data_IF_408293030072
#
_entry.id   IF_408293030072
#
_cell.length_a   1.000
_cell.length_b   1.000
_cell.length_c   1.000
_cell.angle_alpha   90.00
_cell.angle_beta   90.00
_cell.angle_gamma   90.00
#
_symmetry.space_group_name_H-M   'P 1'
#
loop_
_entity.id
_entity.type
_entity.pdbx_description
1 polymer ?
#
# COMPACT_ATOMS: atom_id res chain seq x y z
N UNK A 1 -4.25 16.11 78.94
CA UNK A 1 -5.07 16.61 77.81
C UNK A 1 -5.64 15.48 77.30
N UNK A 2 -7.20 15.03 77.54
CA UNK A 2 -8.12 13.88 77.03
C UNK A 2 -8.67 14.17 75.72
N UNK A 3 -8.51 13.86 74.73
CA UNK A 3 -8.56 13.71 73.41
C UNK A 3 -10.21 13.39 73.56
N UNK A 4 -11.04 14.03 72.60
CA UNK A 4 -12.40 14.04 72.80
C UNK A 4 -12.69 12.75 71.93
N UNK A 5 -13.79 11.56 72.17
CA UNK A 5 -14.00 10.62 71.59
C UNK A 5 -14.20 10.51 70.05
N UNK A 6 -15.31 11.82 69.09
CA UNK A 6 -15.17 11.89 67.81
C UNK A 6 -14.00 12.71 67.43
N UNK A 7 -12.61 12.68 67.79
CA UNK A 7 -11.24 13.20 67.55
C UNK A 7 -10.59 11.40 67.14
N UNK A 8 -10.94 10.44 68.31
CA UNK A 8 -10.49 9.24 68.29
C UNK A 8 -10.92 8.22 67.04
N UNK A 9 -11.92 8.54 66.71
CA UNK A 9 -12.83 7.95 65.52
C UNK A 9 -12.07 8.24 64.17
N UNK A 10 -11.80 9.41 63.88
CA UNK A 10 -11.61 10.27 62.93
C UNK A 10 -9.83 9.84 62.24
N UNK A 11 -8.90 9.28 63.46
CA UNK A 11 -7.33 9.12 63.55
C UNK A 11 -7.63 7.68 63.25
N UNK A 12 -8.23 6.55 63.61
CA UNK A 12 -7.79 5.71 63.34
C UNK A 12 -8.21 4.78 61.35
N UNK A 13 -7.43 4.36 61.52
CA UNK A 13 -7.29 3.88 59.94
C UNK A 13 -8.16 3.01 59.63
N UNK A 14 -9.07 1.86 60.28
CA UNK A 14 -10.22 1.77 59.88
C UNK A 14 -11.65 2.61 59.60
N UNK A 15 -11.52 3.58 60.04
CA UNK A 15 -12.91 5.00 59.76
C UNK A 15 -12.55 5.59 58.48
N UNK A 16 -11.05 5.62 58.49
CA UNK A 16 -10.51 6.55 57.53
C UNK A 16 -10.57 5.88 56.16
N UNK A 17 -10.32 4.76 56.33
CA UNK A 17 -10.45 3.46 54.88
C UNK A 17 -11.94 3.08 54.80
N UNK A 18 -12.88 3.20 55.78
CA UNK A 18 -14.46 2.98 55.89
C UNK A 18 -14.86 4.16 55.08
N UNK A 19 -14.63 5.67 55.37
CA UNK A 19 -14.93 6.98 54.66
C UNK A 19 -14.61 6.97 53.21
N UNK A 20 -13.14 6.95 53.13
CA UNK A 20 -12.86 7.04 51.74
C UNK A 20 -12.98 5.96 50.64
N UNK A 21 -13.24 4.42 51.27
CA UNK A 21 -13.73 3.35 50.45
C UNK A 21 -15.16 4.09 49.87
N UNK A 22 -15.81 4.34 50.11
CA UNK A 22 -16.96 4.79 49.73
C UNK A 22 -17.25 6.22 48.85
N UNK A 23 -16.01 7.23 49.00
CA UNK A 23 -15.97 8.60 48.69
C UNK A 23 -15.32 8.05 47.38
N UNK A 24 -14.15 7.00 46.87
CA UNK A 24 -13.82 6.93 45.74
C UNK A 24 -14.67 6.35 44.97
N UNK A 25 -15.58 5.43 45.54
CA UNK A 25 -17.11 4.40 44.82
C UNK A 25 -17.59 5.60 44.33
N UNK A 26 -18.17 6.62 44.63
CA UNK A 26 -19.20 7.94 44.50
C UNK A 26 -18.72 8.34 43.51
N UNK A 27 -17.37 8.20 43.02
CA UNK A 27 -16.41 9.50 42.60
C UNK A 27 -16.41 8.69 41.03
N UNK A 28 -16.26 6.96 41.38
CA UNK A 28 -16.59 6.02 39.83
C UNK A 28 -17.70 5.86 39.23
N UNK A 29 -18.87 6.08 40.42
CA UNK A 29 -20.18 5.55 39.90
C UNK A 29 -21.09 7.60 39.53
N UNK A 30 -20.75 8.61 39.66
CA UNK A 30 -20.36 9.74 39.37
C UNK A 30 -20.23 9.86 38.19
N UNK A 31 -18.97 9.28 37.98
CA UNK A 31 -18.49 9.09 36.61
C UNK A 31 -18.89 8.38 35.11
N UNK A 32 -19.67 7.17 36.07
CA UNK A 32 -20.09 6.14 35.13
C UNK A 32 -21.90 7.08 34.91
N UNK A 33 -22.47 7.45 35.64
CA UNK A 33 -23.62 8.39 35.59
C UNK A 33 -23.43 9.94 34.85
N UNK A 34 -22.25 10.26 34.97
CA UNK A 34 -22.36 11.46 34.46
C UNK A 34 -21.64 11.31 32.85
N UNK A 35 -21.52 10.26 32.53
CA UNK A 35 -21.09 10.13 30.95
C UNK A 35 -19.01 10.01 30.99
N UNK A 36 -18.95 9.72 31.92
CA UNK A 36 -17.34 9.80 32.04
C UNK A 36 -16.65 8.48 31.27
N UNK A 37 -17.50 7.54 30.72
CA UNK A 37 -16.73 6.80 29.81
C UNK A 37 -17.68 7.29 28.10
N UNK A 38 -18.08 8.30 27.87
CA UNK A 38 -18.04 9.03 26.77
C UNK A 38 -16.78 9.07 25.85
N UNK A 39 -15.72 9.60 26.62
CA UNK A 39 -14.07 9.52 26.29
C UNK A 39 -13.45 8.42 26.70
N UNK A 40 -13.56 7.52 27.39
CA UNK A 40 -12.80 6.32 27.07
C UNK A 40 -13.44 5.58 26.32
N UNK A 41 -14.61 5.25 26.03
CA UNK A 41 -15.03 4.92 24.66
C UNK A 41 -15.18 6.61 23.54
N UNK A 42 -13.60 6.54 23.14
CA UNK A 42 -13.53 6.95 21.84
C UNK A 42 -14.27 5.78 20.93
N UNK A 43 -14.90 6.61 20.75
CA UNK A 43 -15.65 6.64 19.26
C UNK A 43 -14.53 6.97 18.16
N UNK A 44 -13.72 5.97 18.06
CA UNK A 44 -13.42 5.68 17.24
C UNK A 44 -14.62 4.90 16.72
N UNK A 45 -15.31 5.74 15.85
CA UNK A 45 -16.41 4.82 15.22
C UNK A 45 -15.32 3.93 14.32
N UNK A 46 -15.34 2.19 15.05
CA UNK A 46 -14.75 1.55 13.75
C UNK A 46 -15.61 1.76 12.76
N UNK A 47 -14.87 2.55 11.84
CA UNK A 47 -14.86 2.77 10.68
C UNK A 47 -13.84 1.74 10.16
N UNK A 48 -14.99 0.71 9.82
CA UNK A 48 -14.87 -0.32 9.11
C UNK A 48 -13.00 -0.69 9.01
N UNK A 49 -12.60 -1.80 9.76
CA UNK A 49 -10.99 -1.92 9.15
C UNK A 49 -10.52 -1.57 7.68
N UNK A 50 -11.25 -2.40 7.42
CA UNK A 50 -11.26 -2.23 5.40
C UNK A 50 -11.93 -1.41 4.77
N UNK A 51 -11.98 -0.64 5.48
CA UNK A 51 -12.77 0.85 4.50
C UNK A 51 -11.57 1.38 4.21
N UNK A 52 -11.95 1.50 3.20
CA UNK A 52 -10.16 2.09 2.26
C UNK A 52 -10.04 3.88 2.61
N UNK A 53 -8.67 3.72 2.88
CA UNK A 53 -7.82 5.19 3.71
C UNK A 53 -7.51 5.72 2.42
N UNK A 54 -7.54 6.54 2.96
CA UNK A 54 -6.86 8.34 2.46
C UNK A 54 -5.35 7.77 1.93
N UNK A 55 -5.52 7.68 0.14
CA UNK A 55 -4.27 8.29 -0.02
C UNK A 55 -3.11 9.46 0.08
N UNK A 56 -2.19 8.98 0.87
CA UNK A 56 -1.01 10.52 1.03
C UNK A 56 -0.70 10.99 -0.04
N UNK A 57 -1.10 11.02 -1.27
CA UNK A 57 -1.19 11.74 -2.33
C UNK A 57 -2.25 12.09 -3.11
N UNK A 58 -2.82 13.33 -3.82
CA UNK A 58 -3.91 13.24 -4.22
C UNK A 58 -3.92 12.03 -5.61
N UNK A 59 -4.71 11.56 -6.04
CA UNK A 59 -4.72 10.14 -6.93
C UNK A 59 -4.68 10.87 -8.41
N UNK A 60 -3.77 10.94 -9.78
CA UNK A 60 -3.52 11.75 -10.92
C UNK A 60 -4.34 10.37 -11.99
N UNK A 61 -4.27 9.22 -11.97
CA UNK A 61 -5.80 8.65 -12.08
C UNK A 61 -6.79 8.15 -11.91
N UNK A 62 -8.05 8.12 -12.07
CA UNK A 62 -9.24 7.82 -11.26
C UNK A 62 -9.61 6.67 -12.06
N UNK A 63 -8.64 5.78 -12.70
CA UNK A 63 -9.43 4.60 -13.19
C UNK A 63 -7.83 3.66 -13.79
N UNK A 64 -7.42 2.16 -13.25
CA UNK A 64 -6.69 1.54 -14.12
C UNK A 64 -6.80 0.51 -14.56
N UNK A 65 -7.06 0.38 -16.19
CA UNK A 65 -7.11 -1.02 -16.53
C UNK A 65 -5.97 -2.16 -17.24
N UNK A 66 -6.23 -3.11 -15.88
CA UNK A 66 -5.16 -3.98 -16.69
C UNK A 66 -5.81 -4.93 -17.61
N UNK A 67 -4.64 -5.15 -18.26
CA UNK A 67 -5.05 -6.66 -19.19
C UNK A 67 -3.84 -7.40 -19.29
N UNK A 68 -4.66 -8.99 -18.89
CA UNK A 68 -3.78 -9.90 -19.04
C UNK A 68 -3.73 -11.13 -20.24
N UNK A 69 -2.84 -11.02 -20.86
CA UNK A 69 -3.43 -11.95 -22.09
C UNK A 69 -2.30 -12.71 -22.70
N UNK A 70 -3.09 -13.88 -21.83
CA UNK A 70 -1.82 -15.13 -22.17
C UNK A 70 -2.14 -15.42 -23.84
N UNK A 71 -1.12 -15.54 -24.36
CA UNK A 71 -0.87 -15.54 -26.14
C UNK A 71 -1.00 -14.72 -26.71
N UNK A 72 -1.30 -13.19 -25.95
CA UNK A 72 -1.09 -12.23 -26.76
C UNK A 72 0.17 -11.56 -27.50
N UNK A 73 -0.08 -10.49 -28.14
CA UNK A 73 1.11 -9.84 -28.77
C UNK A 73 2.23 -9.86 -27.92
N UNK A 74 3.58 -9.58 -28.09
CA UNK A 74 4.83 -9.33 -27.52
C UNK A 74 4.60 -7.86 -27.16
N UNK A 75 5.15 -7.66 -25.91
CA UNK A 75 5.29 -6.28 -25.36
C UNK A 75 6.58 -5.33 -26.20
N UNK A 76 7.23 -5.73 -26.82
CA UNK A 76 8.29 -5.50 -27.45
C UNK A 76 7.83 -5.45 -28.72
N UNK A 77 6.77 -6.35 -29.46
CA UNK A 77 6.41 -5.96 -30.74
C UNK A 77 5.16 -4.86 -31.13
N UNK A 78 5.16 -4.78 -29.96
CA UNK A 78 3.65 -3.61 -29.80
C UNK A 78 4.12 -2.06 -29.00
N UNK A 79 5.12 -2.11 -28.01
CA UNK A 79 4.68 -0.83 -27.60
C UNK A 79 6.42 -0.26 -27.19
N UNK A 80 7.67 -1.61 -27.23
CA UNK A 80 8.43 -0.91 -26.61
C UNK A 80 9.82 -1.71 -27.52
N UNK A 81 9.72 -0.89 -28.35
CA UNK A 81 10.98 -1.05 -29.62
C UNK A 81 12.56 -1.08 -29.19
N UNK A 82 13.21 -1.63 -29.56
CA UNK A 82 15.04 -1.95 -28.87
C UNK A 82 15.83 -1.66 -30.07
N UNK A 83 16.04 -0.42 -30.05
CA UNK A 83 16.88 -0.84 -31.30
C UNK A 83 18.08 -1.07 -31.29
N UNK A 84 19.25 -1.61 -29.74
CA UNK A 84 19.64 -2.56 -29.98
C UNK A 84 19.36 -3.93 -29.87
N UNK A 85 18.64 -3.87 -30.27
CA UNK A 85 18.11 -5.34 -30.46
C UNK A 85 17.89 -5.62 -32.01
N UNK A 86 17.12 -4.58 -32.53
CA UNK A 86 17.69 -4.55 -33.91
C UNK A 86 19.23 -4.68 -34.80
N UNK A 87 20.19 -3.97 -34.00
CA UNK A 87 21.30 -3.71 -34.80
C UNK A 87 22.02 -5.18 -34.29
N UNK A 88 21.38 -6.11 -33.12
CA UNK A 88 22.21 -6.96 -32.70
C UNK A 88 21.03 -8.65 -33.32
N UNK A 89 20.62 -8.30 -34.18
CA UNK A 89 18.84 -9.36 -34.56
C UNK A 89 20.29 -10.43 -35.87
N UNK A 90 19.70 -12.14 -34.85
CA UNK A 90 20.13 -13.07 -35.72
C UNK A 90 21.79 -12.94 -34.94
N UNK A 91 22.19 -12.29 -34.63
CA UNK A 91 23.67 -12.74 -33.88
C UNK A 91 23.54 -13.06 -32.06
N UNK A 92 24.42 -14.20 -31.84
CA UNK A 92 24.66 -14.98 -30.93
C UNK A 92 24.26 -14.05 -29.88
N UNK A 93 23.79 -14.46 -28.38
CA UNK A 93 23.40 -13.05 -27.36
C UNK A 93 24.63 -13.22 -26.87
N UNK A 94 25.43 -11.52 -26.62
CA UNK A 94 26.66 -11.32 -26.05
C UNK A 94 27.11 -12.15 -24.56
N UNK A 95 28.45 -12.41 -24.59
CA UNK A 95 29.22 -13.18 -23.29
C UNK A 95 28.96 -12.74 -22.25
N UNK A 96 28.75 -10.93 -22.07
CA UNK A 96 28.80 -9.97 -21.39
C UNK A 96 27.34 -9.73 -20.68
N UNK A 97 26.48 -10.48 -21.41
CA UNK A 97 24.88 -10.52 -21.07
C UNK A 97 24.55 -11.58 -20.05
N UNK A 98 25.00 -12.77 -20.99
CA UNK A 98 24.87 -14.25 -19.47
C UNK A 98 25.80 -14.01 -18.74
N UNK A 99 26.95 -13.85 -18.79
CA UNK A 99 28.03 -13.82 -17.68
C UNK A 99 27.61 -15.71 -16.99
N UNK A 100 27.74 -15.46 -15.95
CA UNK A 100 27.44 -17.37 -15.28
C UNK A 100 25.94 -17.09 -15.46
N UNK A 101 25.20 -16.52 -15.65
CA UNK A 101 23.58 -17.04 -15.64
C UNK A 101 23.38 -17.98 -16.90
N UNK A 102 22.22 -19.22 -15.87
CA UNK A 102 21.91 -20.33 -16.90
C UNK A 102 20.23 -19.82 -16.72
N UNK A 103 19.76 -19.91 -17.92
CA UNK A 103 18.86 -19.80 -18.85
C UNK A 103 18.01 -21.52 -18.64
N UNK A 104 16.78 -21.86 -18.41
CA UNK A 104 16.42 -23.24 -18.23
C UNK A 104 15.92 -24.01 -19.68
N UNK A 105 15.59 -22.76 -20.59
CA UNK A 105 15.28 -22.83 -21.88
C UNK A 105 16.03 -22.28 -23.14
N UNK A 106 17.22 -21.52 -22.94
CA UNK A 106 17.66 -20.90 -23.81
C UNK A 106 19.28 -21.28 -23.95
N UNK A 107 20.07 -21.50 -25.07
CA UNK A 107 21.25 -21.62 -24.90
C UNK A 107 22.14 -20.93 -24.83
N UNK A 108 23.33 -20.84 -24.61
CA UNK A 108 24.05 -19.96 -24.75
C UNK A 108 24.66 -19.23 -25.51
N UNK A 109 24.13 -19.80 -26.78
CA UNK A 109 24.45 -19.44 -28.21
C UNK A 109 23.09 -18.74 -28.95
N UNK A 110 22.18 -18.61 -28.16
CA UNK A 110 20.77 -18.57 -29.13
C UNK A 110 21.19 -17.27 -29.91
N UNK A 111 20.19 -17.17 -30.80
CA UNK A 111 20.53 -16.00 -31.54
C UNK A 111 19.13 -14.99 -31.08
N UNK A 112 19.59 -13.63 -30.88
CA UNK A 112 18.84 -13.09 -30.65
C UNK A 112 17.94 -12.69 -32.01
N UNK A 113 16.56 -12.03 -31.84
CA UNK A 113 15.46 -11.61 -32.42
C UNK A 113 15.15 -9.99 -32.19
N UNK A 114 15.01 -9.77 -33.13
CA UNK A 114 14.13 -7.96 -32.96
C UNK A 114 12.82 -8.20 -33.52
N UNK A 115 12.01 -7.38 -32.99
CA UNK A 115 10.53 -7.43 -33.82
C UNK A 115 10.85 -7.00 -35.09
N UNK A 116 9.85 -8.11 -35.65
CA UNK A 116 10.04 -7.89 -37.37
C UNK A 116 9.02 -6.73 -37.69
N UNK A 117 8.31 -6.31 -37.18
CA UNK A 117 7.38 -4.86 -36.89
C UNK A 117 7.58 -3.36 -37.22
N UNK A 118 7.78 -2.58 -37.93
CA UNK A 118 8.00 -1.50 -38.30
C UNK A 118 7.37 -0.68 -36.91
N UNK A 119 8.33 0.61 -36.20
CA UNK A 119 8.03 1.54 -35.48
C UNK A 119 7.72 3.08 -36.10
N UNK A 120 6.65 3.84 -35.11
CA UNK A 120 6.48 5.24 -35.68
C UNK A 120 6.65 5.63 -34.13
N UNK A 121 6.44 6.92 -34.22
CA UNK A 121 6.28 8.01 -33.14
C UNK A 121 5.04 8.39 -33.36
N UNK A 122 3.86 8.98 -31.91
CA UNK A 122 2.83 8.94 -32.38
C UNK A 122 2.45 10.40 -31.29
N UNK A 123 1.57 10.78 -31.68
CA UNK A 123 0.97 12.01 -30.78
C UNK A 123 1.86 12.94 -30.30
N UNK A 124 1.70 13.74 -29.45
CA UNK A 124 2.54 14.83 -29.08
C UNK A 124 3.63 14.55 -27.99
N UNK A 125 3.00 12.92 -27.10
CA UNK A 125 4.11 12.46 -25.96
C UNK A 125 5.15 11.80 -26.89
N UNK A 126 4.95 11.48 -28.21
CA UNK A 126 6.08 10.86 -29.45
C UNK A 126 6.25 9.38 -28.62
N UNK A 127 5.09 8.57 -28.79
CA UNK A 127 5.17 7.39 -27.86
C UNK A 127 5.80 6.43 -29.66
N UNK A 128 6.60 5.64 -29.16
CA UNK A 128 6.75 4.67 -30.21
C UNK A 128 6.02 3.19 -30.22
N UNK A 129 5.14 3.43 -31.71
CA UNK A 129 4.39 1.89 -31.51
C UNK A 129 4.41 1.18 -32.57
N UNK A 130 4.37 0.23 -32.57
CA UNK A 130 4.03 -0.83 -33.84
C UNK A 130 3.20 -0.50 -34.72
N UNK A 131 3.31 -1.02 -35.96
CA UNK A 131 2.58 -0.75 -36.88
C UNK A 131 1.15 -1.53 -36.91
N UNK A 132 1.36 -2.83 -35.65
CA UNK A 132 0.52 -3.61 -35.55
C UNK A 132 -0.71 -3.01 -35.05
N UNK A 133 -0.63 -1.82 -34.30
CA UNK A 133 -1.63 -1.08 -33.66
C UNK A 133 -2.28 0.71 -34.50
N UNK A 134 -2.44 0.17 -35.23
CA UNK A 134 -2.63 1.37 -36.48
C UNK A 134 -3.47 2.33 -35.89
N UNK A 135 -4.97 2.03 -35.31
CA UNK A 135 -5.99 2.88 -34.98
C UNK A 135 -5.70 3.18 -33.50
N UNK A 136 -4.17 2.96 -32.83
CA UNK A 136 -4.16 3.31 -31.50
C UNK A 136 -3.43 5.33 -31.97
N UNK A 137 -2.46 4.98 -32.76
CA UNK A 137 -1.57 5.93 -33.59
C UNK A 137 -1.65 7.32 -33.50
N UNK A 138 -3.31 6.86 -34.24
CA UNK A 138 -4.19 8.05 -35.13
C UNK A 138 -4.90 9.10 -33.88
N UNK A 139 -5.03 8.08 -32.23
CA UNK A 139 -6.00 8.99 -31.61
C UNK A 139 -4.66 10.04 -30.63
#
# INVERSE_FOLDING_TARGET
MTVHPKVKEIITRRHFFQECGLGVGKIALASLLGGGFKHLGAQAAIENPLAPKAPHFAPTAKRVIYLFMAGGPSQLDLFDRKPTLEKYDGQPIPAEVVKDQRYAFIERNASLMASPFKFSHYGDSGAELSEMLPHLGEI
#
